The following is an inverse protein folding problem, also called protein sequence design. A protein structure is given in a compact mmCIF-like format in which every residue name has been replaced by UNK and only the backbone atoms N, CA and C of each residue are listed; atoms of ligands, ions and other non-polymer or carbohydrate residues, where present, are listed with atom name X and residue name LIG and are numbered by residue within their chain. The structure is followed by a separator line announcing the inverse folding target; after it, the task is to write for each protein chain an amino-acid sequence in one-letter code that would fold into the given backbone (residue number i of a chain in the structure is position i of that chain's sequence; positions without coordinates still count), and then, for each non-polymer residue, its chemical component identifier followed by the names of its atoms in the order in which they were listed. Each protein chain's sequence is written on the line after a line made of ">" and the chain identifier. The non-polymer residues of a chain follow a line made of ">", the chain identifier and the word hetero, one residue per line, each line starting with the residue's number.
data_IF_509659815619
#
_entry.id   IF_509659815619
#
_cell.length_a   1.000
_cell.length_b   1.000
_cell.length_c   1.000
_cell.angle_alpha   90.00
_cell.angle_beta   90.00
_cell.angle_gamma   90.00
#
_symmetry.space_group_name_H-M   'P 1'
#
loop_
_entity.id
_entity.type
_entity.pdbx_description
1 polymer ?
#
# COMPACT_ATOMS: atom_id res chain seq x y z
N UNK A 1 21.53 15.11 5.53
CA UNK A 1 19.53 14.67 5.26
C UNK A 1 18.90 15.86 5.96
N UNK A 2 17.26 16.45 5.45
CA UNK A 2 16.89 16.95 5.87
C UNK A 2 16.27 16.19 7.04
N UNK A 3 15.46 16.14 8.12
CA UNK A 3 14.85 14.78 9.03
C UNK A 3 13.30 15.12 7.98
N UNK A 4 13.02 13.97 7.85
CA UNK A 4 11.57 13.50 7.31
C UNK A 4 10.50 14.22 8.07
N UNK A 5 10.04 14.44 7.22
CA UNK A 5 8.72 15.16 7.86
C UNK A 5 7.19 15.51 6.35
N UNK A 6 7.42 14.47 5.72
CA UNK A 6 6.46 14.39 4.56
C UNK A 6 5.12 14.65 4.78
N UNK A 7 4.87 13.64 6.07
CA UNK A 7 3.50 13.54 6.92
C UNK A 7 2.88 15.70 7.43
N UNK A 8 4.22 15.87 8.05
CA UNK A 8 3.58 17.67 8.32
C UNK A 8 3.57 18.43 7.34
N UNK A 9 4.16 18.23 6.00
CA UNK A 9 3.78 18.65 4.30
C UNK A 9 2.70 18.38 4.17
N UNK A 10 2.50 17.01 3.66
CA UNK A 10 0.98 16.84 3.28
C UNK A 10 -0.32 17.11 4.00
N UNK A 11 -0.29 17.54 5.25
CA UNK A 11 -1.39 17.50 6.26
C UNK A 11 -1.46 19.14 5.82
N UNK A 12 -0.85 20.01 5.81
CA UNK A 12 -1.49 21.37 4.61
C UNK A 12 -2.21 21.28 3.26
N UNK A 13 -2.16 19.82 2.90
CA UNK A 13 -3.06 19.84 1.92
C UNK A 13 -4.27 18.48 2.37
N UNK A 14 -4.08 17.92 3.71
CA UNK A 14 -5.01 16.68 3.38
C UNK A 14 -6.16 17.38 4.79
N UNK A 15 -5.88 18.27 5.28
CA UNK A 15 -6.36 18.58 6.91
C UNK A 15 -7.53 19.62 6.12
N UNK A 16 -8.47 19.00 5.66
CA UNK A 16 -9.65 20.08 5.67
C UNK A 16 -11.05 20.01 6.47
N UNK A 17 -11.79 20.63 7.11
CA UNK A 17 -13.19 20.29 7.73
C UNK A 17 -13.72 19.50 7.36
N UNK A 18 -14.81 20.06 5.59
CA UNK A 18 -15.22 19.40 4.81
C UNK A 18 -15.17 18.06 4.36
N UNK A 19 -13.38 17.49 4.61
CA UNK A 19 -12.95 15.84 4.32
C UNK A 19 -13.28 15.15 5.26
N UNK A 20 -12.75 15.74 6.57
CA UNK A 20 -12.43 15.08 7.73
C UNK A 20 -13.36 14.72 8.53
N UNK A 21 -14.77 15.90 8.27
CA UNK A 21 -16.01 15.58 9.18
C UNK A 21 -17.08 14.50 8.21
N UNK A 22 -16.97 14.60 6.80
CA UNK A 22 -17.98 13.68 6.76
C UNK A 22 -17.36 12.30 5.32
N UNK A 23 -16.15 12.04 5.81
CA UNK A 23 -15.65 10.88 5.20
C UNK A 23 -14.10 10.42 6.11
N UNK A 24 -13.94 9.71 5.83
CA UNK A 24 -12.67 8.59 6.41
C UNK A 24 -11.97 8.88 5.15
N UNK A 25 -10.37 8.60 5.31
CA UNK A 25 -9.47 8.82 4.67
C UNK A 25 -8.47 7.58 5.04
N UNK A 26 -8.13 7.20 3.71
CA UNK A 26 -7.10 5.79 3.76
C UNK A 26 -5.63 6.25 4.44
N UNK A 27 -5.38 5.45 5.45
CA UNK A 27 -4.05 5.39 5.84
C UNK A 27 -2.63 5.94 5.23
N UNK A 28 -1.99 7.07 5.33
CA UNK A 28 -0.81 7.27 4.69
C UNK A 28 0.21 6.18 4.50
N UNK A 29 0.65 6.25 3.12
CA UNK A 29 1.68 5.28 2.74
C UNK A 29 3.10 5.38 3.24
N UNK A 30 3.58 5.79 5.02
CA UNK A 30 4.09 6.28 5.20
C UNK A 30 5.66 5.29 5.04
N UNK A 31 5.71 4.27 5.49
CA UNK A 31 7.12 2.86 4.73
C UNK A 31 7.72 3.68 3.76
N UNK A 32 6.82 3.24 2.73
CA UNK A 32 7.42 3.47 1.24
C UNK A 32 8.36 4.93 1.24
N UNK A 33 6.94 5.72 1.13
CA UNK A 33 7.73 7.49 1.53
C UNK A 33 8.68 7.74 2.49
N UNK A 34 8.56 6.97 3.40
CA UNK A 34 10.22 7.14 3.80
C UNK A 34 11.40 6.57 3.51
N UNK A 35 11.20 5.20 2.71
CA UNK A 35 12.28 4.57 1.85
C UNK A 35 12.72 5.58 0.77
N UNK A 36 11.84 5.69 -0.07
CA UNK A 36 11.77 7.10 -1.13
C UNK A 36 12.65 8.47 -0.61
N UNK A 37 11.93 8.87 0.43
CA UNK A 37 12.63 10.21 0.76
C UNK A 37 13.92 10.00 1.48
N UNK A 38 14.56 8.42 2.06
CA UNK A 38 15.87 8.61 1.85
C UNK A 38 16.87 8.33 1.38
N UNK A 39 16.19 7.15 0.28
CA UNK A 39 16.94 7.18 -0.79
C UNK A 39 17.19 8.04 -1.74
N UNK A 40 16.31 9.15 -2.19
CA UNK A 40 16.63 10.40 -2.87
C UNK A 40 17.53 11.44 -2.50
N UNK A 41 17.53 11.42 -1.11
CA UNK A 41 18.40 12.24 0.35
C UNK A 41 20.04 11.75 -0.23
N UNK A 42 20.12 10.04 -0.41
CA UNK A 42 21.20 10.08 -0.82
C UNK A 42 22.20 9.90 -1.94
N UNK A 43 21.57 10.71 -3.26
CA UNK A 43 21.76 10.83 -4.38
C UNK A 43 21.78 12.68 -4.40
N UNK A 44 23.04 13.23 -4.82
CA UNK A 44 23.72 14.61 -4.66
C UNK A 44 22.28 16.02 -5.95
N UNK A 45 22.12 14.60 -7.45
CA UNK A 45 21.64 15.09 -8.09
C UNK A 45 19.80 14.90 -7.62
N UNK A 46 19.40 14.61 -6.84
CA UNK A 46 17.88 14.17 -6.76
C UNK A 46 17.56 15.13 -5.38
N UNK A 47 19.07 14.83 -4.29
CA UNK A 47 18.45 15.36 -2.84
C UNK A 47 17.75 16.71 -2.68
N UNK A 48 18.02 17.67 -3.53
CA UNK A 48 17.15 19.00 -3.33
C UNK A 48 16.13 19.08 -3.82
N UNK A 49 15.20 17.81 -4.82
CA UNK A 49 13.96 17.01 -4.68
C UNK A 49 13.11 16.47 -4.18
N UNK A 50 14.19 15.52 -3.08
CA UNK A 50 13.62 14.30 -2.49
C UNK A 50 12.26 14.79 -1.29
N UNK A 51 12.07 15.88 -0.94
CA UNK A 51 10.78 16.51 -0.19
C UNK A 51 9.95 16.83 -1.35
N UNK A 52 10.22 17.56 -2.37
CA UNK A 52 9.43 17.96 -3.28
C UNK A 52 8.16 16.35 -3.77
N UNK A 53 9.28 15.49 -4.30
CA UNK A 53 9.14 14.36 -4.81
C UNK A 53 8.26 13.33 -3.86
N UNK A 54 9.07 13.37 -2.78
CA UNK A 54 8.18 12.16 -1.18
C UNK A 54 6.31 13.03 -1.77
N UNK A 55 6.85 14.15 -0.83
CA UNK A 55 5.08 14.98 -1.18
C UNK A 55 4.69 14.83 -2.05
N UNK A 56 4.56 15.02 -3.46
CA UNK A 56 3.88 14.96 -4.58
C UNK A 56 3.33 13.44 -4.87
N UNK A 57 4.44 12.27 -4.56
CA UNK A 57 4.11 10.96 -4.40
C UNK A 57 2.83 10.36 -3.43
N UNK A 58 3.11 10.97 -2.05
CA UNK A 58 2.00 10.96 -1.57
C UNK A 58 0.85 11.45 -1.70
N UNK A 59 0.61 12.60 -2.30
CA UNK A 59 -0.86 12.89 -2.77
C UNK A 59 -1.54 12.49 -3.74
N UNK A 60 -0.62 12.12 -4.43
CA UNK A 60 -1.15 11.01 -5.60
C UNK A 60 -1.92 10.13 -5.06
N UNK A 61 -0.53 9.59 -4.42
CA UNK A 61 -1.68 7.97 -3.59
C UNK A 61 -2.25 8.15 -2.78
N UNK A 62 -2.61 9.03 -2.15
CA UNK A 62 -3.61 9.44 -1.12
C UNK A 62 -4.87 9.39 -2.14
N UNK A 63 -4.68 9.88 -3.07
CA UNK A 63 -5.74 10.41 -3.82
C UNK A 63 -6.10 8.81 -4.54
N UNK A 64 -5.69 8.24 -4.88
CA UNK A 64 -5.91 6.84 -5.81
C UNK A 64 -6.83 6.07 -4.75
N UNK A 65 -5.65 6.14 -2.98
CA UNK A 65 -6.65 5.10 -2.44
C UNK A 65 -8.05 5.71 -1.40
N UNK A 66 -8.24 6.84 -1.68
CA UNK A 66 -9.20 7.37 -1.78
C UNK A 66 -10.54 7.34 -2.48
N UNK A 67 -10.25 6.93 -3.59
CA UNK A 67 -11.22 6.67 -4.90
C UNK A 67 -11.65 5.32 -4.47
N UNK A 68 -10.59 4.13 -4.17
CA UNK A 68 -10.81 3.00 -3.94
C UNK A 68 -11.53 2.59 -2.62
N UNK A 69 -11.56 4.03 -1.69
CA UNK A 69 -12.60 3.52 -0.23
C UNK A 69 -13.86 3.87 -0.91
N UNK A 70 -14.25 3.87 -2.35
CA UNK A 70 -15.81 4.69 -3.10
C UNK A 70 -16.20 2.89 -2.95
N UNK A 71 -16.96 2.28 -2.42
CA UNK A 71 -17.54 1.30 -2.42
C UNK A 71 -18.47 0.86 -3.62
N UNK A 72 -18.74 -0.22 -4.56
CA UNK A 72 -19.24 -0.39 -5.69
C UNK A 72 -21.08 -1.21 -5.25
N UNK A 73 -21.80 -0.69 -4.41
CA UNK A 73 -22.58 -1.33 -4.35
C UNK A 73 -23.80 -0.01 -4.64
N UNK A 74 -24.86 -1.22 -5.67
CA UNK A 74 -25.74 0.33 -6.03
C UNK A 74 -27.23 -0.11 -5.37
N UNK A 75 -27.09 -0.70 -3.87
CA UNK A 75 -28.07 0.43 -3.14
C UNK A 75 -28.59 1.70 -2.96
N UNK A 76 -30.00 1.64 -2.36
CA UNK A 76 -30.34 2.68 -1.86
C UNK A 76 -29.67 3.43 -0.73
N UNK A 77 -29.04 4.34 -0.52
CA UNK A 77 -28.26 4.91 0.54
C UNK A 77 -28.79 6.11 1.44
N UNK A 78 -28.58 5.93 2.68
CA UNK A 78 -28.78 7.38 3.13
C UNK A 78 -27.85 8.88 2.84
N UNK A 79 -28.80 9.94 2.72
CA UNK A 79 -28.04 11.05 2.44
C UNK A 79 -26.20 11.11 2.83
N UNK A 80 -25.62 11.04 4.13
CA UNK A 80 -24.94 11.01 4.53
C UNK A 80 -23.87 9.79 4.39
N UNK A 81 -24.23 8.36 3.84
CA UNK A 81 -23.36 8.24 3.02
C UNK A 81 -23.01 8.28 1.41
N UNK A 82 -24.45 8.62 0.77
CA UNK A 82 -24.28 9.71 -0.40
C UNK A 82 -22.91 10.60 -0.30
N UNK A 83 -22.98 11.53 0.99
CA UNK A 83 -22.49 12.75 0.62
C UNK A 83 -21.05 12.20 1.31
N UNK A 84 -20.76 11.25 1.77
CA UNK A 84 -19.37 10.56 1.86
C UNK A 84 -18.72 10.14 0.98
N UNK A 85 -19.75 9.52 0.50
CA UNK A 85 -18.92 9.25 -1.34
C UNK A 85 -18.34 10.22 -2.43
N UNK A 86 -19.44 10.99 -2.08
CA UNK A 86 -19.00 12.63 -3.45
C UNK A 86 -18.11 13.18 -3.07
N UNK A 87 -17.63 13.02 -1.65
CA UNK A 87 -16.71 13.60 -0.77
C UNK A 87 -15.14 13.08 -1.10
N UNK A 88 -15.61 11.50 -1.05
CA UNK A 88 -14.23 10.47 -1.50
C UNK A 88 -13.99 11.10 -2.93
N UNK A 89 -14.94 11.38 -3.83
CA UNK A 89 -14.69 11.25 -4.87
C UNK A 89 -13.72 13.21 -5.38
N UNK A 90 -14.14 13.78 -4.52
CA UNK A 90 -13.93 15.54 -4.88
C UNK A 90 -12.08 15.18 -4.01
N UNK A 91 -12.08 14.60 -2.87
CA UNK A 91 -10.87 15.01 -1.90
C UNK A 91 -9.58 14.04 -3.06
N UNK A 92 -10.55 13.32 -4.13
CA UNK A 92 -9.22 12.30 -4.78
C UNK A 92 -9.04 13.12 -5.51
N UNK A 93 -9.80 13.79 -6.14
CA UNK A 93 -9.54 14.76 -7.10
C UNK A 93 -8.60 15.93 -7.04
N UNK A 94 -9.22 16.34 -5.91
CA UNK A 94 -8.22 17.71 -4.93
C UNK A 94 -7.04 17.15 -5.26
N UNK A 95 -6.83 15.92 -4.30
CA UNK A 95 -5.65 15.40 -3.77
C UNK A 95 -3.84 15.21 -5.34
N UNK A 96 -5.25 14.69 -6.32
CA UNK A 96 -4.24 14.24 -7.46
C UNK A 96 -4.29 15.48 -8.04
N UNK A 97 -5.16 16.99 -8.14
CA UNK A 97 -4.79 17.96 -8.82
C UNK A 97 -3.55 18.51 -7.69
N UNK A 98 -3.20 18.35 -6.88
CA UNK A 98 -2.20 19.17 -5.99
C UNK A 98 -1.03 18.58 -5.99
N UNK A 99 -0.50 17.65 -6.58
CA UNK A 99 0.84 17.27 -7.35
C UNK A 99 1.21 17.73 -8.68
N UNK A 100 -0.19 17.62 -9.49
CA UNK A 100 0.27 18.86 -10.62
C UNK A 100 0.37 20.05 -10.83
N UNK A 101 0.06 20.21 -9.55
CA UNK A 101 0.05 22.12 -9.32
C UNK A 101 1.72 21.92 -8.85
N UNK A 102 1.86 21.65 -7.64
CA UNK A 102 3.52 20.91 -7.03
C UNK A 102 4.67 21.42 -8.14
N UNK A 103 4.35 20.34 -9.05
CA UNK A 103 5.73 20.06 -9.67
C UNK A 103 5.51 21.20 -11.35
N UNK A 104 4.24 21.38 -10.82
CA UNK A 104 4.59 22.55 -12.39
C UNK A 104 4.70 23.88 -11.76
N UNK A 105 4.80 24.40 -10.15
CA UNK A 105 4.93 25.75 -9.98
C UNK A 105 6.51 25.45 -9.59
N UNK A 106 7.26 24.27 -9.94
CA UNK A 106 8.60 24.26 -9.42
C UNK A 106 9.36 24.00 -10.76
N UNK A 107 8.81 23.89 -11.96
CA UNK A 107 9.15 23.21 -13.27
C UNK A 107 9.54 22.53 -13.69
N UNK A 108 8.65 21.24 -12.82
CA UNK A 108 9.14 19.65 -13.26
C UNK A 108 8.27 19.48 -13.81
N UNK A 109 8.64 19.58 -15.51
CA UNK A 109 7.60 19.22 -16.02
C UNK A 109 7.30 17.98 -16.63
N UNK A 110 8.42 17.40 -16.73
CA UNK A 110 8.68 15.79 -17.10
C UNK A 110 8.59 14.64 -15.88
N UNK A 111 8.63 15.51 -14.79
CA UNK A 111 8.19 14.52 -13.51
C UNK A 111 6.88 14.11 -13.39
N UNK A 112 5.92 15.82 -13.90
CA UNK A 112 4.31 15.13 -14.45
C UNK A 112 3.91 14.20 -15.13
N UNK A 113 4.91 13.54 -15.99
CA UNK A 113 4.44 12.91 -17.35
C UNK A 113 5.00 11.55 -16.66
N UNK A 114 6.22 11.47 -15.84
CA UNK A 114 6.27 10.27 -14.94
C UNK A 114 5.38 9.43 -14.07
N UNK A 115 5.18 10.58 -13.40
CA UNK A 115 3.73 10.26 -12.32
C UNK A 115 2.69 9.62 -12.94
N UNK A 116 2.05 10.69 -13.82
CA UNK A 116 1.15 10.77 -14.93
C UNK A 116 1.30 9.25 -15.31
N UNK A 117 2.26 8.33 -15.84
CA UNK A 117 2.25 7.38 -16.29
C UNK A 117 2.27 6.42 -15.47
N UNK A 118 2.88 6.17 -14.15
CA UNK A 118 2.63 5.45 -13.34
C UNK A 118 1.19 5.06 -12.53
N UNK A 119 0.63 6.52 -12.84
CA UNK A 119 -0.87 6.36 -12.23
C UNK A 119 -2.00 5.36 -13.23
N UNK A 120 -1.82 6.09 -14.24
CA UNK A 120 -2.06 4.40 -15.29
C UNK A 120 -1.94 3.82 -15.40
N UNK A 121 -0.66 2.92 -14.95
CA UNK A 121 -0.37 1.69 -14.86
C UNK A 121 -0.31 1.30 -13.70
N UNK A 122 -0.35 1.69 -12.54
CA UNK A 122 -1.50 1.55 -11.12
C UNK A 122 -2.62 0.96 -11.39
N UNK A 123 -3.81 2.35 -12.43
CA UNK A 123 -5.21 2.27 -12.23
C UNK A 123 -5.39 0.44 -13.25
N UNK A 124 -4.80 0.44 -14.25
CA UNK A 124 -4.60 -1.05 -15.24
C UNK A 124 -4.29 -2.05 -14.32
N UNK A 125 -3.26 -1.70 -13.23
CA UNK A 125 -3.15 -3.50 -12.61
C UNK A 125 -4.17 -3.52 -11.52
N UNK A 126 -5.34 -2.54 -10.90
CA UNK A 126 -5.59 -2.29 -10.33
C UNK A 126 -7.15 -3.22 -10.87
N UNK A 127 -7.17 -2.35 -12.21
CA UNK A 127 -8.44 -3.67 -13.00
C UNK A 127 -8.52 -4.77 -13.61
N UNK A 128 -6.65 -5.31 -13.67
CA UNK A 128 -6.34 -6.47 -14.20
C UNK A 128 -6.82 -7.28 -12.66
N UNK A 129 -6.34 -6.74 -11.54
CA UNK A 129 -6.85 -7.82 -10.48
C UNK A 129 -8.45 -7.75 -10.38
N UNK A 130 -9.27 -6.70 -9.81
CA UNK A 130 -10.38 -7.23 -10.24
C UNK A 130 -11.27 -7.83 -11.08
N UNK A 131 -10.80 -7.79 -12.12
CA UNK A 131 -11.31 -8.74 -13.81
C UNK A 131 -10.75 -10.23 -12.97
N UNK A 132 -9.71 -10.93 -12.59
CA UNK A 132 -9.58 -11.55 -12.16
C UNK A 132 -10.13 -12.29 -10.79
N UNK A 133 -10.15 -11.52 -9.84
CA UNK A 133 -11.08 -11.52 -8.71
C UNK A 133 -12.63 -12.06 -8.76
N UNK A 134 -13.32 -11.02 -10.16
CA UNK A 134 -14.39 -11.52 -10.22
C UNK A 134 -14.56 -12.66 -10.66
N UNK A 135 -13.49 -13.26 -12.00
CA UNK A 135 -13.51 -14.51 -12.69
C UNK A 135 -13.13 -16.02 -11.34
N UNK A 136 -12.77 -15.45 -10.50
CA UNK A 136 -12.43 -16.68 -9.56
C UNK A 136 -10.85 -17.54 -9.63
N UNK A 137 -10.05 -16.60 -10.60
CA UNK A 137 -9.00 -17.19 -11.06
C UNK A 137 -7.67 -17.06 -10.79
N UNK A 138 -7.55 -16.76 -9.74
CA UNK A 138 -6.39 -16.30 -8.41
C UNK A 138 -6.58 -17.28 -7.31
N UNK A 139 -5.08 -17.21 -7.35
CA UNK A 139 -4.47 -18.06 -6.36
C UNK A 139 -3.64 -17.07 -4.80
N UNK A 140 -4.01 -17.83 -4.05
CA UNK A 140 -3.64 -17.11 -2.61
C UNK A 140 -2.47 -15.95 -2.83
N UNK A 141 -1.08 -16.46 -3.99
CA UNK A 141 0.08 -16.30 -3.41
C UNK A 141 0.27 -15.07 -4.94
N UNK A 142 -0.91 -15.58 -5.82
CA UNK A 142 -0.52 -14.58 -6.75
C UNK A 142 -1.13 -13.18 -6.34
N UNK A 143 -2.93 -13.75 -5.56
CA UNK A 143 -3.34 -12.11 -5.39
C UNK A 143 -2.43 -11.61 -4.05
N UNK A 144 -1.31 -11.79 -3.00
CA UNK A 144 -0.57 -11.13 -2.49
C UNK A 144 0.65 -10.51 -3.62
N UNK A 145 0.86 -11.52 -4.29
CA UNK A 145 1.84 -10.40 -5.27
C UNK A 145 1.46 -9.25 -5.84
N UNK A 146 0.35 -9.15 -6.56
CA UNK A 146 -0.47 -8.39 -7.23
C UNK A 146 -0.66 -7.55 -6.40
N UNK A 147 -1.46 -7.44 -5.20
CA UNK A 147 -0.87 -6.68 -3.74
C UNK A 147 0.28 -5.74 -3.84
N UNK A 148 1.11 -6.38 -3.87
CA UNK A 148 2.52 -5.86 -3.52
C UNK A 148 3.24 -5.24 -4.73
N UNK A 149 2.72 -5.72 -5.89
CA UNK A 149 3.02 -4.79 -7.29
C UNK A 149 2.29 -3.28 -6.98
N UNK A 150 1.22 -3.82 -6.86
CA UNK A 150 0.40 -2.29 -7.16
C UNK A 150 0.89 -1.39 -5.75
N UNK A 151 1.49 -1.82 -4.87
CA UNK A 151 2.05 -0.65 -4.05
C UNK A 151 3.31 -0.31 -4.19
N UNK A 152 3.99 -1.51 -5.20
CA UNK A 152 5.53 -0.88 -5.57
C UNK A 152 5.56 0.13 -7.00
N UNK A 153 4.56 -0.06 -7.78
CA UNK A 153 4.13 0.36 -9.01
C UNK A 153 4.63 2.39 -9.11
N UNK A 154 4.26 2.67 -8.23
CA UNK A 154 4.59 4.29 -8.09
C UNK A 154 5.31 4.38 -7.93
N UNK A 155 6.43 4.18 -7.07
CA UNK A 155 7.67 3.93 -6.65
C UNK A 155 8.53 3.37 -8.06
N UNK A 156 8.79 2.50 -8.69
CA UNK A 156 9.33 2.07 -9.55
C UNK A 156 10.05 2.94 -10.34
N UNK A 157 9.13 4.08 -11.02
CA UNK A 157 9.93 4.77 -11.99
C UNK A 157 11.40 5.44 -11.39
N UNK A 158 11.65 5.47 -10.20
CA UNK A 158 12.52 6.56 -9.36
C UNK A 158 14.04 5.39 -9.99
N UNK A 159 13.81 4.04 -9.88
CA UNK A 159 14.86 3.24 -10.43
C UNK A 159 15.43 4.00 -11.58
N UNK A 160 14.90 4.36 -12.26
CA UNK A 160 15.30 5.00 -13.79
C UNK A 160 15.99 6.68 -13.33
N UNK A 161 16.02 7.06 -12.38
CA UNK A 161 16.62 8.35 -11.87
C UNK A 161 17.74 7.81 -10.92
N UNK A 162 17.79 7.06 -10.39
CA UNK A 162 19.21 6.42 -9.29
C UNK A 162 20.47 5.88 -10.15
N UNK A 163 21.74 6.14 -9.12
CA UNK A 163 22.71 6.22 -10.21
C UNK A 163 23.39 4.67 -9.51
N UNK A 164 24.50 3.95 -9.69
CA UNK A 164 25.67 3.16 -9.33
C UNK A 164 24.62 1.71 -8.48
N UNK A 165 24.73 1.59 -7.31
CA UNK A 165 24.31 -0.07 -7.07
C UNK A 165 22.42 0.25 -6.58
N UNK A 166 22.03 1.66 -6.55
CA UNK A 166 20.77 1.80 -6.21
C UNK A 166 19.57 1.34 -7.35
N UNK A 167 20.34 0.88 -8.75
CA UNK A 167 19.08 1.07 -9.41
C UNK A 167 18.98 -0.82 -9.87
N UNK A 168 19.61 -1.29 -8.54
CA UNK A 168 19.36 -2.66 -8.68
C UNK A 168 18.75 -3.04 -7.11
N UNK A 169 19.56 -2.08 -6.16
CA UNK A 169 18.85 -2.16 -5.11
C UNK A 169 17.49 -1.35 -4.79
N UNK A 170 17.00 -1.04 -5.23
CA UNK A 170 15.89 0.14 -5.06
C UNK A 170 14.47 -0.82 -5.35
N UNK A 171 14.53 -2.00 -6.43
CA UNK A 171 12.98 -2.79 -6.82
C UNK A 171 13.31 -3.71 -5.84
N UNK A 172 14.16 -4.23 -5.58
CA UNK A 172 14.52 -5.22 -4.38
C UNK A 172 13.84 -4.48 -3.04
N UNK A 173 14.81 -3.54 -2.36
CA UNK A 173 13.67 -2.92 -0.81
C UNK A 173 12.45 -2.29 -1.73
N UNK A 174 12.03 -1.73 -2.19
CA UNK A 174 10.77 -1.97 -2.47
C UNK A 174 9.67 -2.71 -2.70
N UNK A 175 9.88 -3.81 -3.39
CA UNK A 175 9.84 -5.09 -3.03
C UNK A 175 9.04 -5.46 -2.22
N UNK A 176 10.28 -5.52 -0.91
CA UNK A 176 10.23 -6.18 0.43
C UNK A 176 9.65 -4.92 1.27
N UNK A 177 9.63 -3.95 1.04
CA UNK A 177 8.53 -3.08 2.15
C UNK A 177 7.28 -3.15 1.88
N UNK A 178 7.19 -3.16 0.38
CA UNK A 178 5.20 -3.32 -0.77
C UNK A 178 5.05 -4.62 0.25
N UNK A 179 5.82 -5.79 0.14
CA UNK A 179 5.53 -7.03 0.77
C UNK A 179 5.08 -6.92 2.03
N UNK A 180 6.14 -6.62 2.95
CA UNK A 180 6.06 -6.54 4.33
C UNK A 180 4.66 -5.45 5.11
N UNK A 181 4.06 -4.13 4.08
CA UNK A 181 3.20 -3.27 4.39
C UNK A 181 1.68 -4.73 3.63
N UNK A 182 1.64 -5.02 2.82
CA UNK A 182 0.46 -5.91 2.07
C UNK A 182 0.14 -7.15 3.05
N UNK A 183 1.50 -8.11 3.44
CA UNK A 183 0.93 -8.65 4.84
C UNK A 183 0.58 -8.30 5.53
N UNK A 184 0.64 -7.05 5.59
CA UNK A 184 0.25 -6.48 7.59
C UNK A 184 -0.92 -6.10 7.22
N UNK A 185 -1.42 -5.45 6.37
CA UNK A 185 -2.83 -5.27 5.93
C UNK A 185 -3.85 -6.37 5.76
N UNK A 186 -3.41 -7.70 5.02
CA UNK A 186 -4.16 -8.73 5.21
C UNK A 186 -4.52 -9.40 6.52
N UNK A 187 -3.13 -9.21 7.63
CA UNK A 187 -3.12 -9.79 8.95
C UNK A 187 -4.48 -8.84 9.54
N UNK A 188 -4.06 -7.73 9.71
CA UNK A 188 -5.13 -6.81 9.73
C UNK A 188 -6.74 -6.65 9.19
N UNK A 189 -6.76 -7.33 7.86
CA UNK A 189 -7.89 -7.47 7.42
C UNK A 189 -8.35 -9.45 8.10
N UNK A 190 -7.84 -10.21 8.49
CA UNK A 190 -8.03 -11.10 8.88
C UNK A 190 -8.37 -11.27 10.26
N UNK A 191 -8.17 -10.11 10.95
CA UNK A 191 -8.49 -9.63 12.27
C UNK A 191 -9.99 -9.35 12.56
N UNK A 192 -10.38 -9.09 11.46
CA UNK A 192 -12.20 -8.13 10.95
C UNK A 192 -12.64 -9.46 10.13
N UNK A 193 -13.86 -9.79 10.79
CA UNK A 193 -14.10 -11.06 10.00
C UNK A 193 -15.38 -10.09 8.35
N UNK A 194 -15.56 -9.08 9.27
CA UNK A 194 -16.41 -8.46 7.97
C UNK A 194 -15.41 -8.38 6.55
N UNK A 195 -13.79 -8.24 6.62
CA UNK A 195 -13.10 -8.05 5.68
C UNK A 195 -12.37 -9.12 5.14
N UNK A 196 -12.82 -10.41 5.78
CA UNK A 196 -12.43 -12.09 5.11
C UNK A 196 -12.26 -11.50 4.06
N UNK A 197 -13.70 -11.35 3.30
CA UNK A 197 -14.30 -11.53 1.81
C UNK A 197 -13.13 -11.33 0.91
N UNK A 198 -12.80 -11.84 0.10
CA UNK A 198 -11.55 -11.72 -0.96
C UNK A 198 -10.53 -10.98 -0.71
N UNK A 199 -10.03 -11.76 0.86
CA UNK A 199 -8.67 -11.23 1.44
C UNK A 199 -7.52 -12.38 1.23
N UNK A 200 -6.45 -12.45 0.85
CA UNK A 200 -5.51 -13.96 1.69
C UNK A 200 -5.94 -14.86 1.58
N UNK A 201 -6.82 -14.88 3.18
CA UNK A 201 -6.79 -16.08 4.06
C UNK A 201 -8.22 -16.33 2.80
N UNK A 202 -8.80 -16.01 2.74
CA UNK A 202 -10.30 -16.13 1.54
C UNK A 202 -9.40 -16.97 0.51
N UNK A 203 -8.56 -16.37 -0.20
CA UNK A 203 -8.24 -17.13 -1.29
C UNK A 203 -7.65 -18.47 -0.80
N UNK A 204 -7.33 -18.31 0.10
CA UNK A 204 -6.21 -19.44 -0.15
C UNK A 204 -7.08 -20.97 0.38
N UNK A 205 -7.76 -20.33 1.14
CA UNK A 205 -9.09 -21.63 1.80
C UNK A 205 -9.93 -21.72 0.45
N UNK A 206 -10.04 -21.25 -0.33
CA UNK A 206 -11.14 -21.30 -1.55
C UNK A 206 -9.66 -22.10 -2.76
N UNK A 207 -8.62 -22.35 -2.38
CA UNK A 207 -7.41 -23.28 -2.92
C UNK A 207 -7.59 -24.25 -2.31
N UNK A 208 -7.48 -24.64 -0.88
CA UNK A 208 -6.98 -25.49 -0.25
C UNK A 208 -8.18 -26.55 0.48
N UNK A 209 -9.40 -25.17 0.76
CA UNK A 209 -10.81 -25.77 1.54
C UNK A 209 -11.19 -27.08 0.67
N UNK A 210 -12.03 -27.95 1.79
CA UNK A 210 -13.00 -28.86 0.90
C UNK A 210 -14.41 -28.26 0.59
N UNK A 211 -14.79 -28.90 -0.89
CA UNK A 211 -15.90 -27.99 -1.42
C UNK A 211 -16.90 -27.15 -0.44
N UNK A 212 -17.78 -28.07 0.39
CA UNK A 212 -18.06 -27.42 1.28
C UNK A 212 -17.64 -26.44 2.25
N UNK A 213 -16.44 -25.90 2.07
CA UNK A 213 -16.10 -25.06 3.17
C UNK A 213 -16.01 -24.05 1.82
N UNK A 214 -15.48 -23.93 0.99
CA UNK A 214 -15.87 -23.17 -0.81
C UNK A 214 -16.96 -22.67 -0.68
N UNK A 215 -18.21 -23.61 -0.95
CA UNK A 215 -19.19 -23.34 -0.97
C UNK A 215 -19.64 -22.58 0.23
N UNK A 216 -19.56 -22.38 1.53
CA UNK A 216 -19.62 -22.10 2.72
C UNK A 216 -19.07 -20.54 2.54
N UNK A 217 -17.88 -20.63 2.50
CA UNK A 217 -16.81 -19.31 2.25
C UNK A 217 -17.42 -18.22 1.24
N UNK A 218 -18.38 -18.89 -0.07
CA UNK A 218 -18.84 -18.17 -1.50
C UNK A 218 -20.30 -17.53 -0.89
N UNK A 219 -20.64 -17.84 -0.12
CA UNK A 219 -22.34 -17.47 1.27
C UNK A 219 -21.79 -16.52 2.07
N UNK A 220 -22.79 -15.80 2.73
CA UNK A 220 -22.83 -14.87 3.82
C UNK A 220 -22.39 -15.89 4.70
N UNK A 221 -21.24 -15.84 5.27
CA UNK A 221 -20.04 -16.66 6.32
C UNK A 221 -20.94 -16.30 7.60
N UNK A 222 -21.13 -16.89 9.14
CA UNK A 222 -20.41 -17.00 10.11
C UNK A 222 -19.13 -16.43 10.59
N UNK A 223 -19.64 -15.82 11.85
CA UNK A 223 -17.92 -15.57 12.68
C UNK A 223 -17.44 -16.56 12.76
N UNK A 224 -17.65 -17.51 13.44
CA UNK A 224 -17.45 -18.87 13.96
C UNK A 224 -16.77 -19.64 13.08
N UNK A 225 -17.72 -19.18 11.66
CA UNK A 225 -16.64 -20.62 11.19
C UNK A 225 -15.37 -19.94 10.34
N UNK A 226 -14.99 -18.47 10.56
CA UNK A 226 -14.19 -18.37 9.85
C UNK A 226 -13.03 -18.31 11.70
N UNK A 227 -13.23 -18.39 12.21
CA UNK A 227 -12.53 -18.57 13.20
C UNK A 227 -12.11 -20.40 13.10
N UNK A 228 -12.86 -20.93 12.69
CA UNK A 228 -12.46 -22.14 12.68
C UNK A 228 -11.40 -23.06 11.48
N UNK A 229 -11.86 -22.13 10.22
CA UNK A 229 -10.67 -21.94 9.22
C UNK A 229 -9.15 -21.89 9.67
N UNK A 230 -8.95 -20.61 10.56
CA UNK A 230 -7.79 -19.86 10.89
C UNK A 230 -7.12 -20.97 12.01
N UNK A 231 -7.57 -21.67 12.95
CA UNK A 231 -6.96 -23.00 13.25
C UNK A 231 -6.67 -23.66 12.24
N UNK A 232 -7.50 -24.42 11.12
CA UNK A 232 -7.62 -25.63 10.44
C UNK A 232 -6.14 -25.62 9.30
N UNK A 233 -5.96 -23.95 8.81
CA UNK A 233 -5.29 -23.63 7.84
C UNK A 233 -3.68 -23.22 8.09
N UNK A 234 -3.74 -22.93 9.41
CA UNK A 234 -2.75 -22.32 9.91
C UNK A 234 -2.63 -21.00 9.29
N UNK A 235 -3.80 -20.54 9.15
CA UNK A 235 -3.61 -18.82 8.28
C UNK A 235 -2.66 -18.32 9.01
N UNK A 236 -2.77 -17.48 10.33
CA UNK A 236 -2.52 -16.77 10.56
C UNK A 236 -0.40 -17.10 11.21
N UNK A 237 0.04 -18.07 11.16
CA UNK A 237 1.44 -18.42 11.01
C UNK A 237 2.05 -18.37 9.78
N UNK A 238 1.13 -18.32 8.43
CA UNK A 238 1.47 -18.39 7.41
C UNK A 238 1.67 -16.97 6.72
N UNK A 239 1.22 -15.79 7.18
CA UNK A 239 0.99 -14.54 7.04
C UNK A 239 2.53 -14.03 8.03
N UNK A 240 2.55 -14.54 9.54
CA UNK A 240 3.45 -13.95 10.22
C UNK A 240 4.79 -14.43 9.28
N UNK A 241 5.26 -15.70 8.99
CA UNK A 241 6.39 -16.01 8.49
C UNK A 241 6.83 -15.77 6.99
N UNK A 242 5.67 -15.12 6.54
CA UNK A 242 6.02 -13.82 5.01
C UNK A 242 6.24 -13.00 4.91
N UNK A 243 6.02 -12.14 7.12
CA UNK A 243 6.27 -10.48 6.86
C UNK A 243 7.81 -11.32 7.51
N UNK A 244 8.09 -11.67 8.14
CA UNK A 244 9.58 -12.73 8.85
C UNK A 244 10.38 -12.78 7.69
N UNK A 245 10.24 -13.16 6.24
CA UNK A 245 10.85 -13.54 5.37
C UNK A 245 10.92 -12.14 4.64
N UNK A 246 9.89 -11.08 4.25
CA UNK A 246 10.27 -9.84 3.50
C UNK A 246 10.86 -9.06 4.40
N UNK A 247 10.75 -8.72 6.08
CA UNK A 247 11.70 -8.26 6.88
C UNK A 247 13.16 -8.51 7.04
N UNK A 248 13.32 -10.08 7.00
CA UNK A 248 14.67 -10.30 6.82
C UNK A 248 15.49 -9.60 5.13
N UNK A 249 14.68 -10.31 4.46
CA UNK A 249 15.32 -9.98 2.76
C UNK A 249 15.25 -8.41 2.72
N UNK A 250 14.53 -7.69 3.72
CA UNK A 250 14.90 -6.21 3.30
C UNK A 250 15.96 -5.88 4.02
N UNK A 251 16.34 -6.35 5.03
CA UNK A 251 17.66 -6.16 6.31
C UNK A 251 18.62 -6.74 5.21
N UNK A 252 18.61 -7.73 4.88
CA UNK A 252 19.74 -8.50 4.02
C UNK A 252 19.82 -7.16 2.86
N UNK A 253 19.15 -6.80 2.21
CA UNK A 253 19.54 -5.97 1.32
C UNK A 253 19.71 -4.77 1.51
N UNK A 254 19.70 -4.40 2.30
CA UNK A 254 20.28 -2.88 3.06
C UNK A 254 21.57 -3.05 3.72
N UNK A 255 22.19 -4.60 4.37
CA UNK A 255 23.10 -4.91 4.87
C UNK A 255 24.43 -4.83 3.09
N UNK A 256 23.73 -4.63 1.99
CA UNK A 256 24.37 -4.70 0.47
C UNK A 256 24.75 -2.89 0.50
N UNK A 257 24.57 -2.01 1.15
CA UNK A 257 24.32 -0.62 1.37
C UNK A 257 26.08 0.02 1.82
N UNK A 258 26.20 0.81 1.01
CA UNK A 258 27.41 1.57 2.01
C UNK A 258 26.56 2.43 3.34
N UNK A 259 25.91 3.56 2.92
CA UNK A 259 25.13 4.33 3.76
C UNK A 259 24.86 3.54 5.07
N UNK A 260 25.29 4.04 6.06
CA UNK A 260 24.83 3.87 7.54
C UNK A 260 23.54 4.21 7.61
N UNK A 261 23.50 5.43 7.43
CA UNK A 261 22.06 6.36 7.47
C UNK A 261 20.91 5.50 6.87
N UNK A 262 21.54 4.99 5.76
CA UNK A 262 20.24 4.22 4.50
C UNK A 262 19.63 2.73 5.61
N UNK A 263 20.76 2.52 5.85
CA UNK A 263 20.50 0.95 6.29
C UNK A 263 20.19 1.48 7.63
N UNK A 264 19.88 2.53 8.90
CA UNK A 264 19.19 2.43 10.14
C UNK A 264 18.12 3.03 9.86
N UNK A 265 17.71 3.90 8.51
CA UNK A 265 16.06 4.14 8.00
C UNK A 265 15.55 2.58 7.75
N UNK A 266 16.17 1.71 7.30
CA UNK A 266 15.78 0.48 6.61
C UNK A 266 15.40 -0.60 7.37
N UNK A 267 16.37 -0.52 8.55
CA UNK A 267 16.66 -1.40 10.29
C UNK A 267 15.25 -0.73 10.84
N UNK A 268 14.77 0.31 11.15
CA UNK A 268 13.92 0.96 11.45
C UNK A 268 12.53 0.83 11.18
N UNK A 269 12.62 0.96 9.59
CA UNK A 269 11.15 0.41 8.98
C UNK A 269 10.69 -1.31 9.43
N UNK A 270 11.88 -2.28 8.70
CA UNK A 270 11.64 -3.86 9.63
C UNK A 270 11.59 -3.94 10.42
N UNK A 271 11.84 -3.41 11.69
CA UNK A 271 11.77 -3.46 13.14
C UNK A 271 10.06 -2.98 13.57
N UNK A 272 9.92 -1.75 12.89
CA UNK A 272 8.24 -0.81 13.14
C UNK A 272 7.21 -2.32 12.67
N UNK A 273 7.67 -2.84 11.09
CA UNK A 273 6.86 -4.40 10.81
C UNK A 273 6.96 -5.45 12.09
N UNK A 274 7.70 -5.96 12.52
CA UNK A 274 7.91 -7.07 12.82
C UNK A 274 7.65 -6.48 14.33
N UNK A 275 7.42 -5.40 15.25
CA UNK A 275 6.68 -4.96 16.65
C UNK A 275 5.24 -4.76 16.26
N UNK A 276 4.58 -4.55 15.04
CA UNK A 276 3.37 -4.98 14.65
C UNK A 276 2.67 -6.49 14.33
N UNK A 277 3.32 -6.80 13.99
CA UNK A 277 3.20 -8.16 13.52
C UNK A 277 3.06 -8.97 14.56
N UNK A 278 3.84 -8.71 15.79
CA UNK A 278 4.09 -8.86 17.25
C UNK A 278 2.88 -8.74 18.24
N UNK A 279 1.94 -7.80 17.66
CA UNK A 279 1.29 -6.86 18.49
C UNK A 279 0.21 -8.11 18.04
N UNK A 280 -0.22 -8.44 16.67
CA UNK A 280 -1.00 -9.32 16.15
C UNK A 280 -1.10 -10.94 16.43
N UNK A 281 0.39 -11.27 16.82
CA UNK A 281 0.40 -12.61 17.56
C UNK A 281 -0.46 -12.93 18.88
N UNK A 282 0.32 -11.63 19.74
CA UNK A 282 -0.67 -11.43 21.18
C UNK A 282 -2.28 -11.21 21.11
N UNK A 283 -2.74 -11.32 20.07
CA UNK A 283 -4.31 -10.66 20.22
C UNK A 283 -5.37 -12.34 19.50
#
# INVERSE_FOLDING_TARGET
>A
MKPYRINELASKYVEYDMIQTYTELPAFPDPRLRLLHAVLSEHETLEPNSELYSLVVSLVQLGMDTHDLIDTEETRRSESEMRSRQLKVLAGDYFSSRFYQLLSQAGHIGMVSKISAAVCEVNRLKMDLYTKMQQSQLKAEEYLNKLTELKSEMFQFFSGMMEGAFVKLWPEMLEDVSRCETVLDEMNRFDSPSRFYQSWAYWHVMQEGTPEEQQSLSRKTEHSFIYDLRGKYELQGRLVSKLKAAADNLRSTAAKLESDQLKNVIQELADSFLEKMAAHSRA
#
